data_IF_530970290163
#
_entry.id   IF_530970290163
#
_cell.length_a   1.000
_cell.length_b   1.000
_cell.length_c   1.000
_cell.angle_alpha   90.00
_cell.angle_beta   90.00
_cell.angle_gamma   90.00
#
_symmetry.space_group_name_H-M   'P 1'
#
loop_
_entity.id
_entity.type
_entity.pdbx_description
1 polymer ?
#
# COMPACT_ATOMS: atom_id res chain seq x y z
N UNK A 1 12.45 -7.14 -14.69
CA UNK A 1 11.48 -7.58 -14.67
C UNK A 1 9.86 -7.40 -13.98
N UNK A 2 8.97 -7.98 -14.26
CA UNK A 2 7.98 -7.91 -13.22
C UNK A 2 8.04 -8.68 -11.97
N UNK A 3 8.93 -9.52 -11.78
CA UNK A 3 8.87 -10.55 -10.56
C UNK A 3 9.89 -9.52 -9.55
N UNK A 4 10.90 -9.06 -10.16
CA UNK A 4 11.77 -7.78 -9.03
C UNK A 4 11.13 -6.99 -8.60
N UNK A 5 9.96 -6.16 -9.71
CA UNK A 5 8.76 -5.11 -8.55
C UNK A 5 8.56 -5.56 -8.04
N UNK A 6 7.30 -6.62 -8.21
CA UNK A 6 6.77 -7.38 -7.38
C UNK A 6 7.52 -8.00 -5.99
N UNK A 7 8.73 -8.14 -6.01
CA UNK A 7 9.24 -8.36 -4.84
C UNK A 7 9.71 -7.23 -3.96
N UNK A 8 10.35 -6.39 -4.61
CA UNK A 8 10.60 -5.30 -3.78
C UNK A 8 9.36 -4.83 -3.02
N UNK A 9 8.22 -4.64 -3.81
CA UNK A 9 6.82 -4.18 -2.90
C UNK A 9 6.38 -4.88 -2.13
N UNK A 10 6.75 -6.53 -2.13
CA UNK A 10 6.89 -7.40 -0.91
C UNK A 10 7.33 -7.48 -0.16
N UNK A 11 8.57 -6.97 0.04
CA UNK A 11 9.82 -6.63 0.78
C UNK A 11 9.70 -5.85 2.13
N UNK A 12 8.86 -4.68 1.23
CA UNK A 12 8.89 -3.28 1.55
C UNK A 12 7.30 -3.09 2.60
N UNK A 13 6.14 -4.33 1.90
CA UNK A 13 5.19 -4.37 2.24
C UNK A 13 4.95 -4.45 4.25
N UNK A 14 6.13 -4.98 5.09
CA UNK A 14 5.74 -5.29 6.12
C UNK A 14 6.19 -3.57 7.07
N UNK A 15 7.43 -3.00 6.77
CA UNK A 15 7.74 -1.79 7.39
C UNK A 15 6.67 -0.81 7.08
N UNK A 16 5.94 -0.72 5.87
CA UNK A 16 4.60 0.13 5.15
C UNK A 16 3.86 -0.16 6.30
N UNK A 17 3.58 -1.68 6.53
CA UNK A 17 1.63 -1.58 7.53
C UNK A 17 2.63 -1.20 8.92
N UNK A 18 3.82 -1.24 9.49
CA UNK A 18 4.48 -0.66 10.78
C UNK A 18 3.80 0.48 10.91
N UNK A 19 4.00 1.50 9.91
CA UNK A 19 4.06 3.03 9.82
C UNK A 19 2.21 3.11 10.42
N UNK A 20 1.28 2.10 10.06
CA UNK A 20 -0.15 2.03 10.04
C UNK A 20 -0.08 1.49 11.40
N UNK A 21 0.88 1.00 12.40
CA UNK A 21 0.20 -0.24 13.70
C UNK A 21 0.13 -1.11 13.23
N UNK A 22 0.07 -1.58 11.89
CA UNK A 22 -0.07 -3.16 12.05
C UNK A 22 1.48 -3.72 11.99
N UNK A 23 1.91 -4.61 13.06
CA UNK A 23 3.32 -4.99 13.28
C UNK A 23 3.16 -6.63 13.13
N UNK A 24 3.90 -7.13 13.12
CA UNK A 24 3.86 -8.74 13.12
C UNK A 24 3.14 -9.55 14.55
N UNK A 25 3.14 -8.90 15.69
CA UNK A 25 2.88 -8.96 16.90
C UNK A 25 1.17 -8.77 17.07
N UNK A 26 1.09 -7.26 16.32
CA UNK A 26 -0.44 -6.90 16.47
C UNK A 26 -0.90 -8.15 15.60
N UNK A 27 -0.46 -7.85 14.82
CA UNK A 27 -1.31 -9.34 13.79
C UNK A 27 -1.65 -10.53 14.21
N UNK A 28 -0.47 -11.14 15.10
CA UNK A 28 -0.79 -12.02 15.77
C UNK A 28 -1.72 -12.03 16.59
N UNK A 29 -1.33 -10.91 17.25
CA UNK A 29 -2.54 -10.93 18.75
C UNK A 29 -3.76 -10.57 18.36
N UNK A 30 -4.27 -9.74 17.64
CA UNK A 30 -5.62 -9.43 17.37
C UNK A 30 -5.94 -10.53 16.07
N UNK A 31 -5.27 -10.87 15.31
CA UNK A 31 -5.54 -12.16 14.16
C UNK A 31 -6.24 -10.98 13.20
N UNK A 32 -6.01 -9.99 12.99
CA UNK A 32 -6.39 -9.03 11.56
C UNK A 32 -5.62 -8.87 10.92
N UNK A 33 -6.21 -9.12 9.56
CA UNK A 33 -4.70 -8.76 8.17
C UNK A 33 -5.45 -7.57 7.64
N UNK A 34 -4.27 -6.74 6.86
CA UNK A 34 -4.89 -6.34 5.12
C UNK A 34 -4.43 -7.54 4.22
N UNK A 35 -5.31 -7.72 3.51
CA UNK A 35 -5.08 -8.61 2.19
C UNK A 35 -5.52 -7.67 0.91
N UNK A 36 -4.43 -7.54 -0.02
CA UNK A 36 -4.53 -7.45 -1.17
C UNK A 36 -5.73 -8.29 -1.80
N UNK A 37 -6.63 -7.30 -2.57
CA UNK A 37 -8.14 -8.10 -3.37
C UNK A 37 -7.59 -7.93 -5.02
N UNK A 38 -6.68 -6.59 -5.32
CA UNK A 38 -6.56 -6.10 -7.13
C UNK A 38 -5.27 -5.10 -6.89
N UNK A 39 -4.48 -5.67 -7.64
CA UNK A 39 -3.55 -4.38 -8.02
C UNK A 39 -3.98 -4.02 -9.73
N UNK A 40 -3.50 -2.89 -9.96
CA UNK A 40 -3.14 -1.99 -11.45
C UNK A 40 -1.70 -1.38 -10.92
N UNK A 41 -0.89 -2.13 -12.02
CA UNK A 41 0.54 -2.02 -12.07
C UNK A 41 0.95 -1.43 -13.40
N UNK A 42 1.67 0.41 -13.12
CA UNK A 42 2.07 1.06 -14.01
C UNK A 42 3.96 1.01 -14.26
N UNK A 43 3.80 0.39 -15.35
CA UNK A 43 5.94 -0.38 -15.27
C UNK A 43 6.38 1.06 -15.83
N UNK A 44 6.95 2.02 -15.89
CA UNK A 44 7.52 3.34 -16.09
C UNK A 44 8.86 3.95 -16.54
N UNK A 45 9.55 2.56 -15.85
CA UNK A 45 11.17 2.75 -15.90
C UNK A 45 11.84 2.10 -15.33
N UNK A 46 12.93 1.12 -16.01
CA UNK A 46 14.01 0.38 -15.21
C UNK A 46 14.68 0.29 -14.63
N UNK A 47 14.61 -0.70 -13.39
CA UNK A 47 15.76 -0.28 -12.22
C UNK A 47 17.14 -1.61 -12.44
N UNK A 48 18.11 -1.01 -12.12
CA UNK A 48 18.95 -2.55 -12.41
C UNK A 48 19.41 -2.93 -11.07
N UNK A 49 20.09 -3.47 -11.08
CA UNK A 49 21.67 -4.27 -10.01
C UNK A 49 22.06 -3.39 -9.37
N UNK A 50 22.05 -2.97 -8.31
CA UNK A 50 23.09 -1.97 -7.48
C UNK A 50 22.65 -0.23 -7.63
N UNK A 51 21.49 -0.30 -8.09
CA UNK A 51 20.63 1.15 -8.04
C UNK A 51 19.68 0.96 -6.62
N UNK A 52 20.14 2.58 -6.01
CA UNK A 52 18.99 2.56 -4.88
C UNK A 52 17.61 3.18 -5.24
N UNK A 53 16.45 1.84 -4.48
CA UNK A 53 15.23 2.49 -4.63
C UNK A 53 14.41 2.62 -3.22
N UNK A 54 13.28 3.63 -2.86
CA UNK A 54 12.47 4.00 -2.22
C UNK A 54 11.21 3.71 -2.59
N UNK A 55 10.57 3.42 -1.51
CA UNK A 55 9.27 3.37 -1.94
C UNK A 55 8.01 4.55 -0.88
N UNK A 56 6.96 4.89 -1.59
CA UNK A 56 6.63 5.77 -0.72
C UNK A 56 4.86 5.01 -0.52
N UNK A 57 3.79 5.29 0.37
CA UNK A 57 2.88 4.60 0.34
C UNK A 57 1.83 5.91 0.31
N UNK A 58 0.73 6.09 -0.37
CA UNK A 58 -0.50 6.78 -0.20
C UNK A 58 -2.16 5.98 -0.28
N UNK A 59 -2.81 6.81 0.43
CA UNK A 59 -4.19 6.31 0.74
C UNK A 59 -5.12 7.77 -0.56
N UNK A 60 -6.03 6.59 -0.91
CA UNK A 60 -7.00 7.82 -1.91
C UNK A 60 -8.40 7.72 -1.53
N UNK A 61 -8.36 6.65 -0.80
CA UNK A 61 -10.26 6.25 -0.23
C UNK A 61 -10.44 5.14 0.44
N UNK A 62 -11.21 4.69 1.68
CA UNK A 62 -11.64 3.92 2.15
C UNK A 62 -12.92 3.32 2.37
N UNK A 63 -13.69 2.33 2.68
CA UNK A 63 -14.78 2.47 3.33
C UNK A 63 -14.90 1.68 4.91
N UNK A 64 -15.63 0.81 5.12
CA UNK A 64 -15.83 0.44 6.26
C UNK A 64 -14.94 -1.04 6.46
N UNK A 65 -14.48 -1.93 5.23
CA UNK A 65 -13.30 -2.69 5.35
C UNK A 65 -12.44 -3.07 4.17
N UNK A 66 -12.68 -2.00 3.27
CA UNK A 66 -11.36 -2.20 2.37
C UNK A 66 -10.47 -0.43 2.36
N UNK A 67 -9.69 -0.61 2.06
CA UNK A 67 -9.03 0.76 1.32
C UNK A 67 -8.28 0.66 -0.30
N UNK A 68 -7.98 1.62 -0.52
CA UNK A 68 -7.49 1.90 -1.73
C UNK A 68 -6.27 2.87 -2.04
N UNK A 69 -5.25 2.85 -2.67
CA UNK A 69 -4.54 3.45 -2.08
C UNK A 69 -2.77 3.18 -3.25
N UNK A 70 -1.61 3.68 -3.56
CA UNK A 70 -0.42 3.48 -4.06
C UNK A 70 0.42 3.33 -3.33
N UNK A 71 1.49 2.60 -4.03
CA UNK A 71 2.94 2.38 -3.61
C UNK A 71 3.77 2.76 -4.93
N UNK A 72 4.59 3.40 -4.37
CA UNK A 72 5.10 4.74 -5.59
C UNK A 72 6.39 3.85 -5.45
N UNK A 73 7.19 3.14 -6.49
CA UNK A 73 8.50 2.69 -6.02
C UNK A 73 9.49 3.99 -7.19
N UNK A 74 10.40 4.37 -6.19
CA UNK A 74 11.17 5.66 -6.94
C UNK A 74 12.57 5.12 -7.12
N UNK A 75 13.23 4.84 -8.47
CA UNK A 75 14.60 4.86 -8.56
C UNK A 75 15.55 6.36 -8.37
N UNK A 76 16.04 6.53 -6.42
CA UNK A 76 16.61 7.29 -6.29
C UNK A 76 17.72 7.70 -6.80
N UNK A 77 18.81 6.76 -7.25
CA UNK A 77 20.36 6.92 -8.35
C UNK A 77 19.63 7.35 -9.18
N UNK A 78 18.33 7.83 -10.24
CA UNK A 78 18.35 8.36 -11.29
C UNK A 78 17.06 9.26 -10.70
N UNK A 79 16.76 9.43 -9.94
CA UNK A 79 15.54 10.25 -9.53
C UNK A 79 14.48 10.39 -10.48
N UNK A 80 14.13 9.20 -10.68
CA UNK A 80 12.84 9.05 -11.43
C UNK A 80 11.93 7.64 -10.35
N UNK A 81 10.41 8.22 -11.29
CA UNK A 81 9.64 6.89 -11.24
C UNK A 81 9.76 5.88 -11.67
N UNK A 82 9.98 4.48 -10.90
CA UNK A 82 10.06 3.34 -11.54
C UNK A 82 9.34 2.44 -11.94
N UNK A 83 7.59 2.14 -11.12
CA UNK A 83 6.74 1.68 -11.02
C UNK A 83 5.92 2.55 -10.23
N UNK A 84 4.32 2.38 -10.10
CA UNK A 84 3.27 2.63 -9.35
C UNK A 84 2.59 1.26 -9.34
N UNK A 85 1.98 1.31 -8.02
CA UNK A 85 0.79 -0.01 -7.81
C UNK A 85 -0.11 0.68 -7.01
N UNK A 86 -1.35 0.94 -7.83
CA UNK A 86 -2.43 1.14 -6.71
C UNK A 86 -2.94 -0.62 -6.67
N UNK A 87 -3.43 -0.17 -5.45
CA UNK A 87 -4.54 -1.59 -5.12
C UNK A 87 -5.89 -1.03 -4.33
N UNK A 88 -5.87 -2.36 -3.92
CA UNK A 88 -7.15 -2.52 -2.74
C UNK A 88 -7.29 -3.55 -2.08
N UNK A 89 -6.92 -3.14 -0.82
CA UNK A 89 -6.76 -4.36 0.59
C UNK A 89 -8.08 -4.55 1.33
N UNK A 90 -8.27 -5.09 1.83
CA UNK A 90 -9.58 -5.30 2.95
C UNK A 90 -8.86 -5.72 3.83
N UNK A 91 -9.57 -5.59 5.38
CA UNK A 91 -9.23 -6.42 6.29
C UNK A 91 -10.05 -7.30 6.58
N UNK A 92 -9.39 -8.40 7.17
CA UNK A 92 -9.81 -9.84 7.14
C UNK A 92 -9.66 -10.27 8.72
N UNK A 93 -10.71 -11.12 9.38
CA UNK A 93 -10.09 -12.22 10.32
C UNK A 93 -9.29 -13.47 9.65
N UNK A 94 -8.41 -13.61 10.53
CA UNK A 94 -7.57 -14.77 10.45
C UNK A 94 -8.23 -15.97 10.67
N UNK A 95 -9.36 -15.89 11.57
CA UNK A 95 -9.71 -17.44 12.61
C UNK A 95 -11.09 -17.66 11.43
N UNK A 96 -11.61 -16.96 11.38
CA UNK A 96 -12.81 -16.61 10.58
C UNK A 96 -12.70 -16.91 8.86
N UNK A 97 -11.45 -16.26 8.42
CA UNK A 97 -11.31 -16.26 6.88
C UNK A 97 -12.85 -15.55 6.29
N UNK A 98 -12.97 -14.35 6.38
CA UNK A 98 -13.87 -13.73 6.22
C UNK A 98 -13.15 -11.82 6.30
N UNK A 99 -13.96 -11.07 5.80
CA UNK A 99 -13.87 -9.52 5.45
C UNK A 99 -14.29 -9.14 6.73
N UNK A 100 -14.15 -8.25 7.63
CA UNK A 100 -14.52 -7.68 8.81
C UNK A 100 -14.14 -6.17 8.76
N UNK A 101 -14.59 -5.31 9.57
CA UNK A 101 -14.35 -3.70 10.09
C UNK A 101 -13.12 -3.88 9.93
N UNK A 102 -12.25 -2.65 9.33
CA UNK A 102 -11.14 -1.93 9.59
C UNK A 102 -11.15 -1.79 11.11
N UNK A 103 -9.91 -2.00 11.79
CA UNK A 103 -9.85 -2.18 13.19
C UNK A 103 -9.83 -0.17 13.20
N UNK A 104 -10.59 0.34 14.39
CA UNK A 104 -10.37 1.87 14.86
C UNK A 104 -8.65 2.29 14.61
N UNK A 105 -7.83 2.26 15.10
CA UNK A 105 -6.21 2.28 15.29
C UNK A 105 -5.92 2.33 13.57
N UNK A 106 -6.21 1.29 12.69
CA UNK A 106 -5.81 1.65 11.66
C UNK A 106 -6.56 2.31 10.84
N UNK A 107 -7.94 2.71 10.76
CA UNK A 107 -8.81 3.15 10.36
C UNK A 107 -8.62 4.67 10.34
N UNK A 108 -8.17 5.10 11.48
CA UNK A 108 -7.63 6.79 11.77
C UNK A 108 -6.15 6.71 11.20
N UNK A 109 -5.41 5.79 11.34
CA UNK A 109 -4.26 6.17 10.75
C UNK A 109 -3.89 6.41 9.24
N UNK A 110 -5.18 5.53 8.96
CA UNK A 110 -5.33 6.22 7.42
C UNK A 110 -5.78 7.60 7.37
N UNK A 111 -6.86 7.72 7.95
CA UNK A 111 -7.20 9.27 7.57
C UNK A 111 -6.49 10.69 7.86
N UNK A 112 -5.81 9.66 9.21
CA UNK A 112 -4.64 10.73 9.27
C UNK A 112 -3.47 10.97 8.13
N UNK A 113 -3.24 10.32 7.46
CA UNK A 113 -2.14 9.99 6.51
C UNK A 113 -3.02 10.64 5.17
N UNK A 114 -4.59 10.17 4.95
CA UNK A 114 -4.72 11.04 3.93
C UNK A 114 -5.09 12.68 4.05
N UNK A 115 -5.56 13.09 5.04
CA UNK A 115 -5.80 14.60 5.55
C UNK A 115 -4.45 14.94 5.41
N UNK A 116 -3.26 14.26 5.90
CA UNK A 116 -2.06 14.83 5.29
C UNK A 116 -1.19 15.09 4.09
N UNK A 117 -1.92 14.35 3.23
CA UNK A 117 -1.58 13.65 1.56
C UNK A 117 -2.17 14.77 0.85
N UNK A 118 -3.59 15.07 1.29
CA UNK A 118 -4.35 16.21 0.67
C UNK A 118 -4.02 17.83 0.36
N UNK A 119 -2.98 17.84 1.22
CA UNK A 119 -1.93 18.98 1.41
C UNK A 119 -1.15 19.00 0.54
N UNK A 120 -0.93 18.02 -0.67
CA UNK A 120 0.14 18.11 -1.28
C UNK A 120 -0.71 18.76 -2.96
N UNK A 121 0.16 19.11 -3.28
CA UNK A 121 0.12 19.84 -4.69
C UNK A 121 0.13 19.09 -5.72
N UNK A 122 -0.48 17.89 -5.70
CA UNK A 122 -0.56 16.59 -6.53
C UNK A 122 -1.40 15.92 -6.13
N UNK A 123 -2.18 14.97 -7.24
CA UNK A 123 -3.46 13.53 -7.39
C UNK A 123 -2.69 12.60 -7.61
N UNK A 124 -2.70 10.99 -6.75
CA UNK A 124 -2.41 10.10 -7.27
C UNK A 124 -3.13 9.95 -8.72
N UNK A 125 -2.32 8.71 -9.58
CA UNK A 125 -3.61 8.87 -10.71
C UNK A 125 -4.30 7.52 -10.22
N UNK A 126 -5.24 7.42 -10.87
CA UNK A 126 -6.61 6.29 -10.34
C UNK A 126 -6.41 5.64 -12.27
N UNK A 127 -6.56 4.11 -12.08
CA UNK A 127 -6.57 3.73 -13.03
C UNK A 127 -8.23 3.41 -14.05
N UNK A 128 -8.82 3.46 -12.64
CA UNK A 128 -10.34 3.24 -12.99
C UNK A 128 -10.69 1.64 -13.44
N UNK A 129 -9.71 1.02 -13.63
CA UNK A 129 -9.93 -0.76 -13.29
C UNK A 129 -10.12 -0.84 -11.68
N UNK A 130 -9.91 -0.77 -10.85
CA UNK A 130 -10.19 -0.79 -9.67
C UNK A 130 -10.50 0.04 -8.62
N UNK A 131 -11.86 -0.19 -7.29
CA UNK A 131 -12.74 0.33 -6.63
C UNK A 131 -12.68 0.04 -5.71
N UNK A 132 -12.99 0.61 -4.76
CA UNK A 132 -13.48 0.48 -3.16
C UNK A 132 -14.97 -0.02 -3.08
#
# INVERSE_FOLDING_TARGET
>A
NVKHHLTMYDLTSGPLLELLGISEEWVRTQRVGLFDLEHHIWFLNEVHVGEEVSLFLSFTARNDKRVQGHVFLLNVTHDRLASVVEFVSAAADLDARRTVPLPAVIADSIDDLMARQGALDWIAPLSGAISI
#
